data_IF_550018892393
#
_entry.id   IF_550018892393
#
_cell.length_a   1.000
_cell.length_b   1.000
_cell.length_c   1.000
_cell.angle_alpha   90.00
_cell.angle_beta   90.00
_cell.angle_gamma   90.00
#
_symmetry.space_group_name_H-M   'P 1'
#
loop_
_entity.id
_entity.type
_entity.pdbx_description
1 polymer ?
#
# COMPACT_ATOMS: atom_id res chain seq x y z
N UNK A 1 7.18 24.12 -0.42
CA UNK A 1 6.22 24.59 -1.30
C UNK A 1 6.05 23.28 -1.89
N UNK A 2 5.00 22.59 -2.41
CA UNK A 2 5.09 21.57 -2.77
C UNK A 2 5.26 21.92 -4.70
N UNK A 3 6.35 21.36 -5.25
CA UNK A 3 6.93 21.74 -6.49
C UNK A 3 6.41 20.23 -7.42
N UNK A 4 5.35 20.26 -7.31
CA UNK A 4 4.37 19.02 -8.21
C UNK A 4 5.00 19.86 -9.85
N UNK A 5 5.45 21.06 -10.21
CA UNK A 5 5.89 21.49 -11.55
C UNK A 5 6.90 20.63 -12.03
N UNK A 6 7.13 20.08 -13.01
CA UNK A 6 8.29 19.61 -13.72
C UNK A 6 8.30 20.28 -14.96
N UNK A 7 8.13 20.93 -15.42
CA UNK A 7 8.15 21.79 -16.79
C UNK A 7 9.85 22.02 -17.11
N UNK A 8 10.68 21.92 -15.67
CA UNK A 8 12.11 22.47 -16.14
C UNK A 8 12.85 21.25 -16.11
N UNK A 9 12.21 20.01 -15.96
CA UNK A 9 13.00 18.91 -16.19
C UNK A 9 12.89 18.49 -17.63
N UNK A 10 14.43 17.86 -17.70
CA UNK A 10 14.53 17.34 -19.07
C UNK A 10 13.49 15.34 -19.56
N UNK A 11 13.37 15.31 -20.71
CA UNK A 11 12.81 14.56 -20.96
C UNK A 11 13.34 12.97 -19.96
N UNK A 12 14.96 12.85 -20.29
CA UNK A 12 14.96 11.91 -19.24
C UNK A 12 14.97 11.71 -17.92
N UNK A 13 14.91 13.21 -17.34
CA UNK A 13 14.90 13.21 -15.93
C UNK A 13 13.39 12.43 -15.79
N UNK A 14 12.48 13.44 -16.00
CA UNK A 14 10.93 12.65 -15.82
C UNK A 14 10.89 11.26 -16.41
N UNK A 15 11.29 10.82 -17.07
CA UNK A 15 11.23 9.07 -18.07
C UNK A 15 11.51 8.50 -16.66
N UNK A 16 13.12 8.95 -16.38
CA UNK A 16 13.72 7.99 -15.09
C UNK A 16 13.08 8.37 -13.99
N UNK A 17 12.62 9.48 -13.32
CA UNK A 17 11.59 9.42 -12.39
C UNK A 17 11.03 8.98 -12.25
N UNK A 18 9.89 8.59 -13.59
CA UNK A 18 8.41 8.08 -13.37
C UNK A 18 8.87 6.81 -13.34
N UNK A 19 9.62 5.90 -13.30
CA UNK A 19 10.00 4.72 -13.27
C UNK A 19 10.49 4.50 -11.95
N UNK A 20 11.32 5.26 -11.66
CA UNK A 20 11.86 5.12 -10.67
C UNK A 20 10.53 5.11 -9.28
N UNK A 21 9.75 6.58 -9.05
CA UNK A 21 8.48 6.31 -8.42
C UNK A 21 7.60 5.59 -8.68
N UNK A 22 7.45 4.45 -10.08
CA UNK A 22 6.81 3.86 -10.19
C UNK A 22 7.29 2.21 -8.98
N UNK A 23 7.89 2.32 -9.28
CA UNK A 23 9.06 1.06 -8.67
C UNK A 23 8.94 1.20 -6.89
N UNK A 24 9.37 2.36 -6.07
CA UNK A 24 8.76 2.74 -5.09
C UNK A 24 7.39 2.52 -4.60
N UNK A 25 6.69 3.16 -5.50
CA UNK A 25 5.18 3.12 -5.18
C UNK A 25 4.82 1.87 -5.11
N UNK A 26 5.22 0.86 -5.81
CA UNK A 26 5.38 -1.15 -5.75
C UNK A 26 5.93 -1.97 -4.22
N UNK A 27 6.97 -1.19 -3.93
CA UNK A 27 7.14 -1.20 -2.37
C UNK A 27 6.81 -0.72 -1.46
N UNK A 28 6.26 0.72 -1.53
CA UNK A 28 5.41 1.08 -0.79
C UNK A 28 4.38 0.12 -0.15
N UNK A 29 3.51 0.15 -1.94
CA UNK A 29 2.51 -0.93 -1.28
C UNK A 29 2.73 -2.24 -0.78
N UNK A 30 3.72 -2.76 -0.86
CA UNK A 30 3.85 -4.22 -0.12
C UNK A 30 4.51 -3.85 1.46
N UNK A 31 4.82 -2.33 1.66
CA UNK A 31 4.95 -2.34 3.35
C UNK A 31 3.61 -2.13 3.85
N UNK A 32 3.20 -1.01 3.05
CA UNK A 32 1.78 -0.84 3.71
C UNK A 32 1.03 -2.55 3.56
N UNK A 33 0.85 -3.45 2.75
CA UNK A 33 0.50 -4.60 3.47
C UNK A 33 0.68 -5.73 4.74
N UNK A 34 2.00 -5.37 4.55
CA UNK A 34 2.75 -5.85 5.96
C UNK A 34 2.41 -5.48 7.22
N UNK A 35 2.17 -3.98 7.09
CA UNK A 35 1.54 -3.28 8.44
C UNK A 35 0.32 -3.41 8.63
N UNK A 36 -0.63 -3.65 7.25
CA UNK A 36 -1.95 -3.63 7.11
C UNK A 36 -2.08 -5.50 8.42
N UNK A 37 -1.33 -6.23 7.81
CA UNK A 37 -1.56 -7.42 8.05
C UNK A 37 -1.36 -7.54 9.32
N UNK A 38 0.19 -7.01 9.88
CA UNK A 38 0.06 -7.30 11.70
C UNK A 38 -0.64 -6.64 12.54
N UNK A 39 -1.66 -5.43 11.51
CA UNK A 39 -2.05 -4.31 12.54
C UNK A 39 -3.68 -5.49 13.03
N UNK A 40 -4.04 -5.94 11.76
CA UNK A 40 -5.54 -6.75 11.71
C UNK A 40 -4.94 -8.67 12.36
N UNK A 41 -3.49 -9.05 12.27
CA UNK A 41 -3.53 -10.22 13.07
C UNK A 41 -3.23 -9.72 14.61
N UNK A 42 -3.40 -8.73 15.12
CA UNK A 42 -2.80 -8.19 16.21
C UNK A 42 -4.08 -7.51 17.25
N UNK A 43 -4.98 -7.20 15.99
CA UNK A 43 -6.20 -6.70 16.35
C UNK A 43 -6.15 -5.47 17.05
N UNK A 44 -5.05 -4.71 16.14
CA UNK A 44 -5.48 -3.22 16.90
C UNK A 44 -5.97 -2.37 16.85
N UNK A 45 -6.94 -2.84 15.56
CA UNK A 45 -8.84 -1.83 15.50
C UNK A 45 -9.29 -1.51 16.40
N UNK A 46 -9.18 -2.69 17.55
CA UNK A 46 -9.83 -2.58 18.37
C UNK A 46 -9.56 -1.59 19.66
N UNK A 47 -8.72 -1.94 20.15
CA UNK A 47 -8.32 -0.32 21.47
C UNK A 47 -8.44 1.07 20.20
N UNK A 48 -8.03 0.84 18.87
CA UNK A 48 -8.13 2.48 18.22
C UNK A 48 -9.60 2.64 17.86
N UNK A 49 -10.82 1.74 18.65
CA UNK A 49 -12.39 2.26 18.75
C UNK A 49 -13.06 1.57 17.54
N UNK A 50 -12.32 0.89 16.64
CA UNK A 50 -13.07 0.51 14.91
C UNK A 50 -13.39 -1.49 15.39
N UNK A 51 -14.39 -1.45 14.54
CA UNK A 51 -15.47 -2.79 15.20
C UNK A 51 -14.81 -4.07 14.15
N UNK A 52 -13.79 -3.30 12.77
CA UNK A 52 -12.98 -4.36 12.36
C UNK A 52 -11.68 -3.62 11.59
N UNK A 53 -10.86 -4.29 10.66
CA UNK A 53 -9.78 -3.46 10.42
C UNK A 53 -10.62 -3.18 8.55
N UNK A 54 -11.29 -3.18 8.45
CA UNK A 54 -11.90 -2.99 7.06
C UNK A 54 -12.49 -1.67 7.76
N UNK A 55 -13.59 -1.43 8.85
CA UNK A 55 -13.95 -0.04 9.19
C UNK A 55 -12.41 0.30 9.70
N UNK A 56 -11.08 0.63 10.02
CA UNK A 56 -10.20 0.96 10.21
C UNK A 56 -9.46 1.61 8.96
N UNK A 57 -9.73 0.36 8.16
CA UNK A 57 -9.36 1.44 6.72
C UNK A 57 -10.07 2.32 6.11
N UNK A 58 -11.29 2.21 6.18
CA UNK A 58 -12.52 3.27 5.61
C UNK A 58 -11.65 4.59 6.92
N UNK A 59 -12.01 4.16 7.92
CA UNK A 59 -12.18 5.37 8.82
C UNK A 59 -10.90 6.38 9.49
N UNK A 60 -10.01 5.38 9.29
CA UNK A 60 -8.51 6.11 9.60
C UNK A 60 -7.68 6.55 8.75
N UNK A 61 -7.62 5.44 7.34
CA UNK A 61 -6.93 5.55 6.11
C UNK A 61 -7.62 6.01 5.41
N UNK A 62 -8.75 6.21 4.97
CA UNK A 62 -9.41 6.74 3.98
C UNK A 62 -9.71 6.17 2.78
N UNK A 63 -9.58 4.86 2.82
CA UNK A 63 -9.46 4.27 2.34
C UNK A 63 -11.12 3.39 1.33
N UNK A 64 -11.04 3.97 0.09
CA UNK A 64 -12.17 3.58 -0.58
C UNK A 64 -12.81 1.74 0.02
N UNK A 65 -14.02 1.53 -0.43
CA UNK A 65 -14.11 0.05 -0.01
C UNK A 65 -13.49 -1.23 -0.53
N UNK A 66 -13.69 -0.52 -1.88
CA UNK A 66 -13.21 -1.68 -2.72
C UNK A 66 -11.03 -1.77 -2.88
N UNK A 67 -10.58 -0.79 -1.96
CA UNK A 67 -9.22 -0.59 -2.13
C UNK A 67 -9.19 -1.17 -0.30
N UNK A 68 -10.12 -1.00 0.28
CA UNK A 68 -9.33 -1.78 1.97
C UNK A 68 -9.83 -3.12 1.89
N UNK A 69 -10.93 -3.55 1.09
CA UNK A 69 -11.39 -5.06 0.74
C UNK A 69 -10.26 -6.36 0.13
N UNK A 70 -9.81 -5.23 -1.20
CA UNK A 70 -8.29 -6.00 -1.77
C UNK A 70 -7.09 -5.87 -0.80
N UNK A 71 -6.93 -4.99 -0.25
CA UNK A 71 -5.44 -4.88 0.30
C UNK A 71 -6.06 -5.66 1.87
N UNK A 72 -7.16 -5.60 2.59
CA UNK A 72 -6.54 -6.67 3.86
C UNK A 72 -6.69 -7.91 3.08
N UNK A 73 -7.43 -8.74 2.16
CA UNK A 73 -7.33 -9.77 1.76
C UNK A 73 -5.59 -10.03 1.28
N UNK A 74 -5.63 -8.87 0.41
CA UNK A 74 -3.53 -9.52 -0.34
C UNK A 74 -2.90 -9.40 1.75
N UNK A 75 -3.01 -8.82 2.56
CA UNK A 75 -2.01 -8.50 3.53
C UNK A 75 -2.26 -10.21 4.29
N UNK A 76 -3.84 -10.20 4.50
CA UNK A 76 -3.72 -11.58 5.28
C UNK A 76 -3.26 -13.06 4.44
N UNK A 77 -3.27 -12.68 3.28
CA UNK A 77 -2.80 -13.40 2.48
C UNK A 77 -1.42 -13.78 2.58
N UNK A 78 -0.74 -12.81 2.63
CA UNK A 78 0.89 -12.09 2.84
C UNK A 78 1.53 -12.96 4.41
N UNK A 79 0.71 -12.72 5.00
CA UNK A 79 0.91 -13.71 6.33
C UNK A 79 1.20 -14.63 5.94
N UNK A 80 0.05 -15.83 5.61
CA UNK A 80 0.60 -17.44 5.60
C UNK A 80 1.51 -17.69 4.41
N UNK A 81 2.05 -16.52 3.44
CA UNK A 81 2.58 -16.74 2.24
C UNK A 81 3.42 -15.44 2.27
N UNK A 82 4.63 -15.68 2.80
CA UNK A 82 5.41 -14.43 3.07
C UNK A 82 5.40 -13.92 1.40
N UNK A 83 5.57 -14.75 0.94
CA UNK A 83 6.75 -14.69 -0.86
C UNK A 83 5.66 -13.55 -1.53
N UNK A 84 4.88 -13.33 -1.14
CA UNK A 84 3.19 -12.44 -1.40
C UNK A 84 4.11 -11.01 -1.03
N UNK A 85 4.49 -10.29 -0.19
CA UNK A 85 5.12 -9.35 -0.12
C UNK A 85 6.13 -8.89 -1.11
N UNK A 86 6.90 -9.80 -1.18
CA UNK A 86 8.03 -9.31 -2.54
C UNK A 86 7.45 -9.92 -3.65
N UNK A 87 6.26 -10.36 -4.32
CA UNK A 87 5.72 -10.36 -5.30
C UNK A 87 4.69 -9.12 -5.86
N UNK A 88 3.96 -8.31 -4.58
CA UNK A 88 3.99 -7.28 -4.98
C UNK A 88 4.85 -5.85 -4.80
N UNK A 89 6.10 -6.12 -4.08
CA UNK A 89 7.00 -5.10 -4.62
C UNK A 89 7.59 -5.34 -5.98
N UNK A 90 7.78 -6.14 -6.28
CA UNK A 90 8.24 -7.04 -7.88
C UNK A 90 6.93 -6.51 -8.92
N UNK A 91 6.27 -6.21 -8.64
CA UNK A 91 5.23 -5.94 -9.54
C UNK A 91 4.32 -7.15 -10.33
N UNK A 92 4.98 -8.50 -9.24
CA UNK A 92 4.23 -9.59 -10.42
C UNK A 92 3.26 -9.65 -9.87
N UNK A 93 2.61 -9.26 -8.51
CA UNK A 93 0.79 -8.87 -8.84
C UNK A 93 0.36 -7.37 -8.24
N UNK A 94 -0.88 -7.57 -8.54
CA UNK A 94 -1.59 -6.18 -8.64
C UNK A 94 -2.68 -6.26 -7.88
N UNK A 95 -2.85 -5.52 -7.22
CA UNK A 95 -4.52 -4.76 -6.30
C UNK A 95 -5.09 -3.83 -6.51
#
# INVERSE_FOLDING_TARGET
MKTYSLKHLSNRTVRSGLTGLAAQDLDTTAKLLAYIAEFDDRKLFVPDGYPSMFACCIGALHMSEDIAYKRIRAARLALRFPVIFEAVAEGRLTL
#
